data_IF_474046377038
#
_entry.id   IF_474046377038
#
_cell.length_a   1.000
_cell.length_b   1.000
_cell.length_c   1.000
_cell.angle_alpha   90.00
_cell.angle_beta   90.00
_cell.angle_gamma   90.00
#
_symmetry.space_group_name_H-M   'P 1'
#
loop_
_entity.id
_entity.type
_entity.pdbx_description
1 polymer ?
#
# COMPACT_ATOMS: atom_id res chain seq x y z
N UNK A 1 19.00 -2.05 -10.71
CA UNK A 1 18.93 -3.52 -10.09
C UNK A 1 18.64 -3.55 -9.19
N UNK A 2 17.89 -4.38 -8.38
CA UNK A 2 17.30 -5.24 -7.46
C UNK A 2 17.87 -5.63 -6.09
N UNK A 3 18.59 -4.56 -4.79
CA UNK A 3 19.40 -4.97 -3.84
C UNK A 3 18.74 -6.25 -3.20
N UNK A 4 19.37 -7.26 -3.12
CA UNK A 4 18.97 -8.46 -1.66
C UNK A 4 19.12 -7.72 -0.85
N UNK A 5 17.95 -7.91 0.04
CA UNK A 5 17.08 -7.18 1.16
C UNK A 5 17.88 -7.98 2.32
N UNK A 6 17.68 -9.58 2.39
CA UNK A 6 17.73 -10.27 3.43
C UNK A 6 19.10 -9.93 4.33
N UNK A 7 20.04 -9.50 3.77
CA UNK A 7 21.39 -9.47 4.64
C UNK A 7 21.18 -8.31 5.91
N UNK A 8 20.28 -7.41 5.24
CA UNK A 8 20.24 -6.11 5.79
C UNK A 8 19.04 -6.55 6.70
N UNK A 9 17.79 -7.27 6.58
CA UNK A 9 16.67 -7.38 7.66
C UNK A 9 17.30 -8.46 8.53
N UNK A 10 18.26 -9.33 8.35
CA UNK A 10 19.25 -10.20 9.49
C UNK A 10 19.74 -9.26 10.27
N UNK A 11 20.44 -8.46 9.74
CA UNK A 11 21.42 -7.62 10.80
C UNK A 11 20.29 -6.82 11.49
N UNK A 12 19.67 -6.02 10.81
CA UNK A 12 18.72 -5.16 11.96
C UNK A 12 17.68 -6.17 12.98
N UNK A 13 17.61 -7.09 12.41
CA UNK A 13 16.76 -8.26 13.38
C UNK A 13 17.62 -8.44 14.82
N UNK A 14 19.14 -9.21 14.17
CA UNK A 14 20.13 -8.95 15.14
C UNK A 14 20.44 -7.80 15.89
N UNK A 15 20.40 -6.49 16.03
CA UNK A 15 20.08 -5.37 16.81
C UNK A 15 18.93 -4.81 17.68
N UNK A 16 18.11 -6.53 17.28
CA UNK A 16 16.75 -5.42 17.69
C UNK A 16 15.40 -4.97 17.37
N UNK A 17 16.05 -4.32 16.58
CA UNK A 17 14.80 -3.69 14.75
C UNK A 17 13.66 -4.46 14.75
N UNK A 18 12.68 -3.93 15.09
CA UNK A 18 11.53 -4.15 13.41
C UNK A 18 11.94 -3.58 13.09
N UNK A 19 11.54 -4.77 11.61
CA UNK A 19 11.54 -4.27 10.64
C UNK A 19 10.29 -4.17 9.73
N UNK A 20 9.92 -3.03 9.03
CA UNK A 20 8.87 -2.64 7.89
C UNK A 20 9.32 -2.26 6.50
N UNK A 21 8.79 -3.35 5.65
CA UNK A 21 8.67 -3.24 4.16
C UNK A 21 7.66 -2.62 3.39
N UNK A 22 8.08 -1.51 2.45
CA UNK A 22 7.11 -1.56 1.63
C UNK A 22 7.69 -1.65 0.22
N UNK A 23 6.58 -2.38 -0.63
CA UNK A 23 7.20 -3.47 -1.79
C UNK A 23 6.19 -2.38 -2.96
N UNK A 24 6.47 -2.47 -4.05
CA UNK A 24 5.46 -2.39 -5.27
C UNK A 24 4.55 -3.57 -5.63
N UNK A 25 5.20 -4.85 -4.93
CA UNK A 25 4.45 -6.01 -4.92
C UNK A 25 4.68 -7.27 -5.84
N UNK A 26 5.70 -6.75 -6.83
CA UNK A 26 5.93 -7.50 -7.98
C UNK A 26 7.13 -8.57 -7.93
N UNK A 27 7.33 -8.87 -6.75
CA UNK A 27 8.62 -9.79 -6.26
C UNK A 27 7.85 -10.29 -4.64
N UNK A 28 9.06 -11.31 -4.09
CA UNK A 28 8.71 -11.94 -3.06
C UNK A 28 9.12 -10.92 -1.95
N UNK A 29 9.14 -11.42 -0.57
CA UNK A 29 9.69 -10.12 0.23
C UNK A 29 10.69 -11.30 1.24
N UNK A 30 11.84 -11.02 1.71
CA UNK A 30 12.38 -11.39 2.12
C UNK A 30 11.83 -11.65 3.58
N UNK A 31 12.39 -12.65 3.93
CA UNK A 31 11.96 -13.72 5.24
C UNK A 31 12.37 -12.64 6.96
N UNK A 32 11.64 -12.26 8.11
CA UNK A 32 11.77 -12.00 8.57
C UNK A 32 11.37 -10.28 8.56
N UNK A 33 10.54 -9.56 7.97
CA UNK A 33 9.74 -8.54 8.05
C UNK A 33 8.86 -8.86 9.22
N UNK A 34 8.60 -7.85 9.65
CA UNK A 34 7.64 -7.57 10.88
C UNK A 34 6.41 -7.24 10.12
N UNK A 35 6.43 -6.11 9.42
CA UNK A 35 5.24 -5.30 8.61
C UNK A 35 5.33 -5.18 7.46
N UNK A 36 4.68 -5.87 6.39
CA UNK A 36 4.51 -5.55 5.18
C UNK A 36 3.64 -4.43 4.78
N UNK A 37 3.68 -3.61 3.84
CA UNK A 37 3.08 -2.79 3.06
C UNK A 37 3.24 -3.27 1.68
N UNK A 38 1.95 -3.27 0.94
CA UNK A 38 2.08 -3.96 -0.51
C UNK A 38 1.27 -2.63 -1.44
N UNK A 39 2.33 -2.02 -1.86
CA UNK A 39 1.91 -0.62 -2.84
C UNK A 39 1.76 -1.48 -4.27
N UNK A 40 0.93 -1.76 -4.71
CA UNK A 40 0.99 -2.09 -6.08
C UNK A 40 0.72 -0.63 -6.83
N UNK A 41 1.53 -0.94 -8.25
CA UNK A 41 1.49 0.50 -9.03
C UNK A 41 0.88 0.08 -10.46
N UNK A 42 0.42 1.47 -10.98
CA UNK A 42 -0.35 1.25 -12.03
C UNK A 42 0.64 0.09 -13.56
N UNK A 43 0.48 0.23 -14.88
CA UNK A 43 -1.28 0.07 -15.49
C UNK A 43 -1.87 -1.22 -14.19
N UNK A 44 -1.08 -2.46 -14.19
CA UNK A 44 -1.52 -3.55 -14.13
C UNK A 44 -1.80 -4.27 -12.27
N UNK A 45 -1.37 -3.31 -11.94
CA UNK A 45 -1.61 -3.41 -9.96
C UNK A 45 -1.58 -4.99 -9.42
N UNK A 46 -0.30 -5.41 -10.10
CA UNK A 46 0.22 -6.68 -10.07
C UNK A 46 0.74 -6.84 -8.54
N UNK A 47 0.11 -8.01 -8.18
CA UNK A 47 0.79 -8.62 -6.95
C UNK A 47 1.13 -9.92 -6.69
N UNK A 48 2.35 -10.26 -6.67
CA UNK A 48 2.51 -11.58 -6.27
C UNK A 48 1.94 -12.50 -4.93
N UNK A 49 1.27 -13.54 -5.79
CA UNK A 49 0.15 -14.54 -4.96
C UNK A 49 0.79 -14.69 -3.27
N UNK A 50 1.93 -15.07 -3.33
CA UNK A 50 2.49 -15.35 -2.13
C UNK A 50 2.90 -14.11 -1.18
N UNK A 51 2.91 -12.93 -1.06
CA UNK A 51 2.32 -11.61 -0.76
C UNK A 51 0.98 -11.31 0.04
N UNK A 52 -0.23 -12.08 -0.77
CA UNK A 52 -1.28 -11.39 -0.53
C UNK A 52 -1.45 -11.89 1.67
N UNK A 53 -1.35 -12.92 1.54
CA UNK A 53 -1.55 -13.54 3.42
C UNK A 53 -0.48 -13.08 3.56
N UNK A 54 0.74 -12.73 3.77
CA UNK A 54 1.89 -11.80 4.47
C UNK A 54 1.25 -9.80 4.35
N UNK A 55 0.80 -9.54 3.55
CA UNK A 55 0.84 -7.98 3.53
C UNK A 55 -0.38 -7.62 5.06
N UNK A 56 0.31 -7.09 5.53
CA UNK A 56 -0.21 -5.72 7.30
C UNK A 56 -1.16 -5.02 6.29
N UNK A 57 -1.12 -4.69 5.39
CA UNK A 57 -1.99 -3.61 4.53
C UNK A 57 -1.64 -3.43 3.31
N UNK A 58 -2.19 -2.94 2.55
CA UNK A 58 -2.32 -2.00 1.13
C UNK A 58 -2.19 -0.90 0.73
N UNK A 59 -1.12 -0.15 -0.07
CA UNK A 59 -1.22 1.41 -0.75
C UNK A 59 -1.83 1.18 -1.24
N UNK A 60 -2.84 2.11 -1.94
CA UNK A 60 -3.00 2.83 -3.67
C UNK A 60 -2.27 4.21 -3.54
N UNK A 61 -1.49 4.20 -4.23
CA UNK A 61 -1.44 5.59 -4.95
C UNK A 61 -2.24 6.42 -5.54
N UNK A 62 -3.21 7.62 -5.20
CA UNK A 62 -4.04 7.84 -6.08
C UNK A 62 -3.28 8.73 -7.21
N UNK A 63 -3.35 7.91 -8.29
CA UNK A 63 -2.84 8.73 -9.34
C UNK A 63 -3.77 8.75 -10.52
N UNK A 64 -4.02 9.19 -11.37
CA UNK A 64 -4.65 9.88 -12.59
C UNK A 64 -5.12 8.41 -13.42
N UNK A 65 -4.16 7.35 -12.95
CA UNK A 65 -4.70 6.01 -13.76
C UNK A 65 -5.68 4.97 -12.89
N UNK A 66 -5.40 5.26 -11.53
CA UNK A 66 -6.31 4.67 -10.40
C UNK A 66 -7.65 4.53 -10.56
N UNK A 67 -8.29 3.65 -11.36
CA UNK A 67 -9.72 3.55 -11.11
C UNK A 67 -10.56 2.99 -10.28
N UNK A 68 -11.83 3.57 -10.14
CA UNK A 68 -13.06 2.40 -9.01
C UNK A 68 -12.86 1.20 -9.32
N UNK A 69 -12.80 0.09 -10.79
CA UNK A 69 -12.35 -1.03 -11.18
C UNK A 69 -11.18 -1.30 -10.61
N UNK A 70 -9.79 -0.60 -10.76
CA UNK A 70 -8.92 -1.43 -9.80
C UNK A 70 -8.70 -1.06 -8.50
N UNK A 71 -9.15 -0.14 -7.67
CA UNK A 71 -9.35 -0.59 -6.26
C UNK A 71 -10.51 -1.44 -6.24
N UNK A 72 -11.41 -2.21 -6.44
CA UNK A 72 -11.95 -3.19 -6.73
C UNK A 72 -11.24 -4.56 -6.87
N UNK A 73 -10.76 -4.43 -7.91
CA UNK A 73 -9.76 -5.43 -8.05
C UNK A 73 -8.80 -6.00 -7.36
N UNK A 74 -8.22 -4.89 -7.00
CA UNK A 74 -6.97 -4.81 -5.72
C UNK A 74 -7.67 -5.28 -4.67
N UNK A 75 -8.88 -4.57 -3.92
CA UNK A 75 -9.49 -5.07 -2.64
C UNK A 75 -10.05 -6.70 -2.76
N UNK A 76 -10.26 -7.13 -3.64
CA UNK A 76 -11.26 -8.62 -3.81
C UNK A 76 -9.79 -9.72 -3.56
N UNK A 77 -8.47 -8.93 -3.59
CA UNK A 77 -7.21 -10.02 -3.69
C UNK A 77 -6.85 -9.94 -2.65
N UNK A 78 -6.94 -9.28 -1.65
CA UNK A 78 -6.49 -8.98 0.01
C UNK A 78 -7.71 -9.79 1.03
N UNK A 79 -7.47 -10.29 2.33
CA UNK A 79 -8.73 -10.62 3.27
C UNK A 79 -8.73 -9.21 3.50
N UNK A 80 -10.05 -9.77 3.83
CA UNK A 80 -10.90 -7.96 4.12
C UNK A 80 -10.55 -7.58 5.70
N UNK A 81 -9.46 -8.62 6.73
CA UNK A 81 -8.83 -7.60 7.62
C UNK A 81 -7.81 -7.11 7.26
N UNK A 82 -7.01 -6.93 6.06
CA UNK A 82 -6.24 -5.92 5.27
C UNK A 82 -6.72 -5.13 4.89
N UNK A 83 -6.39 -3.84 5.54
CA UNK A 83 -6.94 -2.53 5.16
C UNK A 83 -6.20 -2.25 3.94
N UNK A 84 -7.07 -1.25 3.01
CA UNK A 84 -6.67 -0.61 1.95
C UNK A 84 -6.73 0.70 2.02
N UNK A 85 -5.15 1.26 1.94
CA UNK A 85 -5.56 2.68 2.12
C UNK A 85 -5.38 3.40 0.48
N UNK A 86 -6.15 3.99 0.72
CA UNK A 86 -5.76 5.43 -0.41
C UNK A 86 -5.34 6.73 -0.21
N UNK A 87 -3.75 6.45 -0.62
CA UNK A 87 -3.23 7.80 -0.65
C UNK A 87 -2.69 8.71 -1.38
N UNK A 88 -3.31 9.81 -1.28
CA UNK A 88 -3.34 11.05 -2.57
C UNK A 88 -1.59 10.82 -2.64
N UNK A 89 -1.50 11.58 -3.76
CA UNK A 89 -0.45 11.22 -4.61
C UNK A 89 0.10 13.41 -4.24
N UNK A 90 1.27 13.00 -3.67
CA UNK A 90 1.83 14.36 -3.11
C UNK A 90 1.28 15.92 -2.50
N UNK A 91 -0.01 15.48 -1.89
CA UNK A 91 -0.75 16.26 -1.54
C UNK A 91 -1.43 17.31 -2.03
N UNK A 92 -1.29 16.51 -3.59
CA UNK A 92 -1.73 18.18 -4.95
C UNK A 92 -4.11 17.37 -4.59
N UNK A 93 -4.29 18.97 -4.82
CA UNK A 93 -5.54 18.85 -4.43
C UNK A 93 -6.60 18.31 -5.38
N UNK A 94 -6.36 17.56 -6.78
CA UNK A 94 -6.60 16.72 -7.24
C UNK A 94 -6.71 15.42 -7.02
N UNK A 95 -6.13 15.28 -6.94
CA UNK A 95 -5.56 13.28 -5.94
C UNK A 95 -6.24 13.70 -4.43
N UNK A 96 -6.28 14.55 -3.75
CA UNK A 96 -7.08 14.57 -2.40
C UNK A 96 -8.98 14.35 -2.88
N UNK A 97 -9.21 15.03 -4.37
CA UNK A 97 -10.46 15.40 -4.50
C UNK A 97 -10.87 13.88 -4.93
N UNK A 98 -9.77 13.17 -5.75
CA UNK A 98 -10.07 12.00 -5.77
C UNK A 98 -10.29 11.14 -5.06
N UNK A 99 -8.83 11.10 -4.21
CA UNK A 99 -9.31 9.84 -2.97
C UNK A 99 -10.65 10.09 -2.27
N UNK A 100 -11.22 10.84 -2.18
CA UNK A 100 -12.12 11.24 -1.27
C UNK A 100 -12.96 10.37 -2.09
N UNK A 101 -13.44 10.64 -3.25
CA UNK A 101 -14.87 10.04 -4.47
C UNK A 101 -14.40 8.55 -4.34
N UNK A 102 -13.38 8.14 -4.32
CA UNK A 102 -13.30 6.85 -4.13
C UNK A 102 -13.70 6.12 -3.26
N UNK A 103 -13.00 6.80 -1.98
CA UNK A 103 -13.72 6.28 -0.54
C UNK A 103 -14.84 6.19 -0.76
N UNK A 104 -15.83 7.46 -0.76
CA UNK A 104 -17.23 7.56 -0.72
C UNK A 104 -18.17 6.76 -2.08
N UNK A 105 -17.37 6.78 -3.10
CA UNK A 105 -17.92 5.21 -3.90
C UNK A 105 -17.66 3.71 -3.20
N UNK A 106 -16.49 3.42 -2.95
CA UNK A 106 -16.41 2.17 -2.08
C UNK A 106 -17.34 1.80 -1.00
N UNK A 107 -17.50 3.33 -0.19
CA UNK A 107 -18.59 3.17 1.27
C UNK A 107 -19.73 2.79 0.53
N UNK A 108 -20.17 3.74 -0.36
CA UNK A 108 -21.97 3.28 -1.00
C UNK A 108 -21.91 2.07 -1.78
N UNK A 109 -20.88 1.58 -2.15
CA UNK A 109 -20.95 0.07 -2.70
C UNK A 109 -20.64 -1.36 -1.85
N UNK A 110 -20.53 -0.62 -0.12
CA UNK A 110 -20.43 -2.01 0.76
C UNK A 110 -18.92 -2.50 0.47
N UNK A 111 -17.84 -1.82 0.10
CA UNK A 111 -16.31 -2.44 0.44
C UNK A 111 -16.07 -2.24 1.66
N UNK A 112 -15.29 -3.19 2.20
CA UNK A 112 -15.28 -3.27 3.58
C UNK A 112 -13.41 -2.89 3.29
N UNK A 113 -13.15 -2.09 4.59
CA UNK A 113 -11.94 -1.47 5.44
C UNK A 113 -10.86 -0.97 4.05
N UNK A 114 -11.55 -0.05 3.68
CA UNK A 114 -10.81 0.98 2.96
C UNK A 114 -11.18 2.02 3.60
N UNK A 115 -9.68 2.76 3.45
CA UNK A 115 -9.24 4.16 4.82
C UNK A 115 -8.63 4.93 3.56
N UNK A 116 -9.01 6.75 4.09
CA UNK A 116 -7.77 7.19 3.37
C UNK A 116 -6.82 7.73 4.62
N UNK A 117 -5.40 7.81 3.66
CA UNK A 117 -4.06 8.02 4.61
C UNK A 117 -3.80 9.51 3.87
N UNK A 118 -3.44 10.33 4.77
CA UNK A 118 -2.41 11.79 4.22
C UNK A 118 -1.03 11.22 4.44
N UNK A 119 0.05 11.71 3.78
CA UNK A 119 1.22 11.70 3.69
C UNK A 119 2.06 13.05 5.17
N UNK A 120 1.63 12.78 6.14
CA UNK A 120 1.85 13.79 7.37
C UNK A 120 2.75 14.50 7.31
N UNK A 121 3.82 14.41 7.24
CA UNK A 121 5.29 15.03 6.85
C UNK A 121 5.13 16.37 6.12
N UNK A 122 4.40 15.69 4.91
CA UNK A 122 3.72 16.84 3.67
C UNK A 122 2.73 17.60 4.36
N UNK A 123 2.05 17.31 5.03
CA UNK A 123 1.09 18.00 5.70
C UNK A 123 1.87 19.87 6.48
N UNK A 124 2.87 18.96 7.14
CA UNK A 124 3.30 19.57 8.68
C UNK A 124 4.93 20.39 7.85
N UNK A 125 4.77 20.25 6.47
CA UNK A 125 5.64 20.50 5.81
C UNK A 125 7.25 20.38 6.28
N UNK A 126 7.36 19.29 7.53
CA UNK A 126 8.97 18.51 7.98
C UNK A 126 9.29 17.91 6.75
N UNK A 127 10.99 18.02 6.35
CA UNK A 127 11.68 17.50 5.85
C UNK A 127 12.30 16.30 6.20
#
# INVERSE_FOLDING_TARGET
>A
MLQETRPLVRALRREGFRVQVETNGTRECPVGVDWLTVSPKPPRFAVQPGLVGKAREVKLVVSRELTLAAVRAVRRRFPVSTPLILQPHGMAAWSMKKAWRLLVEAGRRGWPNIRLMVQLHKVLKIK
#
